data_IF_363063149342
#
_entry.id   IF_363063149342
#
_cell.length_a   1.000
_cell.length_b   1.000
_cell.length_c   1.000
_cell.angle_alpha   90.00
_cell.angle_beta   90.00
_cell.angle_gamma   90.00
#
_symmetry.space_group_name_H-M   'P 1'
#
loop_
_entity.id
_entity.type
_entity.pdbx_description
1 polymer ?
#
# COMPACT_ATOMS: atom_id res chain seq x y z
N UNK A 1 6.13 0.18 8.85
CA UNK A 1 4.22 -0.11 9.04
C UNK A 1 3.83 -0.98 10.10
N UNK A 2 2.81 -0.91 10.83
CA UNK A 2 2.53 -2.03 11.78
C UNK A 2 1.46 -3.29 10.91
N UNK A 3 1.17 -4.08 11.94
CA UNK A 3 0.28 -5.06 11.42
C UNK A 3 -0.92 -4.19 11.35
N UNK A 4 -1.53 -5.21 10.05
CA UNK A 4 -2.77 -4.81 9.70
C UNK A 4 -3.67 -6.21 9.62
N UNK A 5 -5.01 -6.07 9.24
CA UNK A 5 -5.65 -7.23 9.25
C UNK A 5 -5.29 -8.35 8.11
N UNK A 6 -4.82 -8.02 7.05
CA UNK A 6 -4.50 -8.72 5.91
C UNK A 6 -3.58 -9.60 6.29
N UNK A 7 -2.33 -9.05 7.01
CA UNK A 7 -1.20 -9.75 7.48
C UNK A 7 -1.47 -10.78 8.17
N UNK A 8 -2.39 -11.20 8.77
CA UNK A 8 -2.98 -12.43 9.85
C UNK A 8 -3.34 -13.55 8.72
N UNK A 9 -3.69 -12.58 7.88
CA UNK A 9 -5.01 -13.63 6.66
C UNK A 9 -3.90 -13.87 5.47
N UNK A 10 -3.87 -15.70 5.89
CA UNK A 10 -2.77 -16.19 4.73
C UNK A 10 -3.65 -16.76 3.80
N UNK A 11 -4.96 -17.12 3.67
CA UNK A 11 -5.99 -17.48 3.23
C UNK A 11 -7.14 -16.70 2.96
N UNK A 12 -6.62 -15.21 3.19
CA UNK A 12 -7.90 -14.30 2.61
C UNK A 12 -9.12 -14.27 3.31
N UNK A 13 -10.08 -13.74 3.50
CA UNK A 13 -11.12 -13.24 4.38
C UNK A 13 -12.03 -14.57 4.81
N UNK A 14 -11.95 -15.87 3.68
CA UNK A 14 -12.69 -16.81 4.15
C UNK A 14 -11.80 -18.17 4.49
N UNK A 15 -10.42 -17.90 4.90
CA UNK A 15 -9.65 -18.57 5.86
C UNK A 15 -9.85 -18.04 7.17
N UNK A 16 -9.01 -19.20 7.90
CA UNK A 16 -8.93 -19.02 9.80
C UNK A 16 -7.84 -17.60 9.25
N UNK A 17 -7.38 -17.54 10.97
CA UNK A 17 -6.69 -16.20 11.03
C UNK A 17 -5.72 -17.36 11.69
N UNK A 18 -4.27 -16.45 10.94
CA UNK A 18 -3.35 -17.22 11.51
C UNK A 18 -2.50 -16.52 12.73
N UNK A 19 -2.63 -17.79 13.54
CA UNK A 19 -1.96 -18.13 15.22
C UNK A 19 -0.24 -18.02 15.05
N UNK A 20 0.09 -18.16 14.11
CA UNK A 20 1.96 -17.83 13.79
C UNK A 20 2.23 -17.78 12.39
N UNK A 21 3.23 -17.03 12.50
CA UNK A 21 3.79 -16.17 11.44
C UNK A 21 4.75 -17.56 10.86
N UNK A 22 4.23 -18.66 11.03
CA UNK A 22 5.08 -19.31 9.93
C UNK A 22 4.26 -19.93 8.85
N UNK A 23 3.30 -19.44 8.57
CA UNK A 23 2.14 -19.43 7.16
C UNK A 23 3.10 -18.76 6.05
N UNK A 24 2.78 -18.76 4.80
CA UNK A 24 2.89 -17.68 3.23
C UNK A 24 2.17 -16.95 3.66
N UNK A 25 2.39 -15.71 3.60
CA UNK A 25 1.10 -14.34 3.50
C UNK A 25 1.67 -13.92 2.21
N UNK A 26 0.78 -13.98 1.13
CA UNK A 26 0.63 -13.34 0.11
C UNK A 26 0.46 -11.75 -0.12
N UNK A 27 -0.12 -11.07 1.34
CA UNK A 27 0.02 -9.65 1.63
C UNK A 27 1.16 -9.10 1.77
N UNK A 28 2.37 -9.85 2.43
CA UNK A 28 3.40 -9.18 3.07
C UNK A 28 4.36 -8.67 1.49
N UNK A 29 4.37 -9.17 0.75
CA UNK A 29 5.06 -8.96 -0.53
C UNK A 29 3.79 -8.49 -1.92
N UNK A 30 3.10 -9.33 -1.63
CA UNK A 30 1.93 -8.50 -3.19
C UNK A 30 2.81 -8.86 -4.42
N UNK A 31 2.20 -7.59 -5.02
CA UNK A 31 3.14 -7.44 -6.58
C UNK A 31 3.87 -6.30 -5.99
N UNK A 32 4.52 -6.22 -5.22
CA UNK A 32 5.79 -5.16 -4.95
C UNK A 32 5.26 -3.80 -5.32
N UNK A 33 4.45 -3.07 -5.40
CA UNK A 33 3.82 -1.83 -5.72
C UNK A 33 4.72 -0.67 -5.21
N UNK A 34 5.04 -1.48 -3.95
CA UNK A 34 5.42 -0.14 -2.62
C UNK A 34 7.01 0.13 -2.82
N UNK A 35 7.54 -0.60 -3.58
CA UNK A 35 8.86 -0.26 -4.59
C UNK A 35 9.09 0.04 -5.94
N UNK A 36 7.81 -0.82 -6.88
CA UNK A 36 7.63 -0.60 -8.41
C UNK A 36 7.01 0.11 -8.84
N UNK A 37 6.35 1.42 -7.80
CA UNK A 37 5.28 2.13 -8.33
C UNK A 37 5.63 3.15 -9.05
N UNK A 38 6.59 3.51 -9.66
CA UNK A 38 7.49 4.56 -10.73
C UNK A 38 7.18 3.73 -11.80
N UNK A 39 8.00 2.48 -12.45
CA UNK A 39 7.41 1.66 -13.45
C UNK A 39 6.23 1.75 -13.77
N UNK A 40 4.98 0.92 -12.56
CA UNK A 40 3.75 0.74 -12.87
C UNK A 40 3.37 2.10 -13.55
N UNK A 41 3.40 3.20 -12.61
CA UNK A 41 2.76 4.56 -12.85
C UNK A 41 2.88 4.62 -14.59
N UNK A 42 4.41 4.59 -14.81
CA UNK A 42 5.08 4.75 -16.60
C UNK A 42 3.72 3.59 -17.28
N UNK A 43 3.66 2.45 -16.60
CA UNK A 43 2.49 1.67 -17.68
C UNK A 43 0.80 2.33 -17.58
N UNK A 44 0.39 2.51 -16.54
CA UNK A 44 -0.74 3.81 -16.75
C UNK A 44 -0.75 4.94 -17.43
N UNK A 45 0.42 5.46 -17.46
CA UNK A 45 0.21 6.57 -18.49
C UNK A 45 0.73 6.37 -19.88
N UNK A 46 0.80 5.39 -20.32
CA UNK A 46 0.97 4.87 -21.11
C UNK A 46 -0.18 4.22 -21.80
N UNK A 47 -0.78 3.52 -20.96
CA UNK A 47 -2.44 3.41 -21.49
C UNK A 47 -3.33 4.73 -21.46
N UNK A 48 -2.93 6.08 -20.73
CA UNK A 48 -3.81 7.14 -20.94
C UNK A 48 -4.96 7.07 -19.94
N UNK A 49 -4.17 6.57 -18.29
CA UNK A 49 -5.36 7.01 -17.33
C UNK A 49 -4.63 8.33 -17.19
N UNK A 50 -6.49 8.54 -16.53
CA UNK A 50 -6.34 10.44 -15.97
C UNK A 50 -6.75 10.54 -14.71
N UNK A 51 -6.78 9.15 -14.10
CA UNK A 51 -6.94 9.30 -12.75
C UNK A 51 -6.46 7.37 -12.01
N UNK A 52 -5.71 6.77 -11.34
CA UNK A 52 -5.91 6.02 -10.80
C UNK A 52 -6.44 5.83 -8.95
N UNK A 53 -7.20 5.21 -8.49
CA UNK A 53 -7.68 4.91 -7.23
C UNK A 53 -6.50 4.06 -6.19
N UNK A 54 -6.30 4.77 -5.41
CA UNK A 54 -5.55 3.85 -4.46
C UNK A 54 -5.94 3.98 -2.89
N UNK A 55 -5.46 3.61 -1.79
CA UNK A 55 -6.06 3.20 -0.71
C UNK A 55 -4.90 3.34 0.07
N UNK A 56 -4.81 4.63 0.97
CA UNK A 56 -3.64 4.59 2.14
C UNK A 56 -3.61 3.63 3.32
N UNK A 57 -2.67 2.70 3.48
CA UNK A 57 -2.93 1.64 4.04
C UNK A 57 -2.53 2.23 5.42
N UNK A 58 -3.68 2.09 6.50
CA UNK A 58 -3.57 3.11 7.73
C UNK A 58 -2.48 2.58 8.24
N UNK A 59 -2.45 1.51 8.51
CA UNK A 59 -0.67 0.94 9.39
C UNK A 59 0.32 1.40 9.54
N UNK A 60 0.53 2.42 7.85
CA UNK A 60 1.60 2.83 7.75
C UNK A 60 1.14 4.51 8.36
N UNK A 61 0.22 4.99 8.37
CA UNK A 61 0.16 6.33 9.15
C UNK A 61 0.52 6.20 10.65
N UNK A 62 -0.43 4.75 11.15
CA UNK A 62 -0.73 5.13 12.72
C UNK A 62 -0.16 3.12 12.60
N UNK A 63 0.39 3.05 13.01
CA UNK A 63 0.79 1.61 13.15
C UNK A 63 0.49 0.66 13.91
N UNK A 64 0.00 1.29 15.10
CA UNK A 64 -1.06 0.67 16.07
C UNK A 64 -2.30 1.52 16.11
N UNK A 65 -2.46 2.47 15.45
CA UNK A 65 -3.35 2.93 15.22
C UNK A 65 -4.19 4.18 16.70
N UNK A 66 -3.21 4.34 17.59
CA UNK A 66 -3.43 4.94 18.89
C UNK A 66 -2.20 5.90 19.34
N UNK A 67 -1.34 6.02 18.70
CA UNK A 67 0.10 7.08 18.11
C UNK A 67 -0.58 8.33 18.47
N UNK A 68 0.00 9.41 19.13
CA UNK A 68 0.06 10.39 18.90
C UNK A 68 0.07 11.43 17.97
N UNK A 69 1.15 10.86 17.09
CA UNK A 69 1.64 11.48 16.03
C UNK A 69 1.41 10.41 14.47
N UNK A 70 1.57 10.56 13.83
CA UNK A 70 1.79 9.90 12.48
C UNK A 70 3.17 9.81 12.53
N UNK A 71 3.26 8.16 12.06
CA UNK A 71 4.52 7.93 11.44
C UNK A 71 5.10 8.72 9.98
N UNK A 72 5.64 9.40 9.98
CA UNK A 72 6.06 10.50 8.85
C UNK A 72 7.14 9.40 7.28
N UNK A 73 7.75 8.58 7.97
CA UNK A 73 7.71 7.45 6.50
C UNK A 73 6.84 7.24 5.62
N UNK A 74 5.58 6.97 6.52
CA UNK A 74 4.17 5.92 5.63
C UNK A 74 3.55 7.51 5.11
N UNK A 75 3.42 9.17 5.42
CA UNK A 75 3.17 9.94 4.94
C UNK A 75 4.47 10.12 3.51
N UNK A 76 5.92 10.08 4.03
CA UNK A 76 6.21 10.59 2.53
C UNK A 76 6.05 9.44 1.20
N UNK A 77 5.93 8.16 1.69
CA UNK A 77 5.72 7.46 1.04
C UNK A 77 4.75 7.99 0.07
N UNK A 78 3.73 7.99 0.45
CA UNK A 78 2.31 8.70 -0.30
C UNK A 78 2.78 10.01 -1.23
N UNK A 79 3.26 10.57 0.09
CA UNK A 79 3.84 12.18 -0.82
C UNK A 79 4.49 11.92 -2.40
N UNK A 80 5.56 10.43 -2.31
CA UNK A 80 6.41 10.39 -3.50
C UNK A 80 5.78 9.57 -4.18
N UNK A 81 4.62 8.91 -4.12
CA UNK A 81 3.70 8.25 -4.81
C UNK A 81 2.32 9.12 -5.64
N UNK A 82 2.27 10.10 -4.84
CA UNK A 82 1.10 11.11 -5.50
C UNK A 82 1.78 11.91 -6.53
N UNK A 83 3.05 13.05 -5.98
CA UNK A 83 3.99 13.39 -7.07
C UNK A 83 4.46 12.76 -8.55
N UNK A 84 4.61 11.29 -8.17
CA UNK A 84 4.77 10.30 -9.20
C UNK A 84 3.85 10.49 -10.29
N UNK A 85 2.14 9.99 -9.65
CA UNK A 85 0.80 10.46 -10.28
C UNK A 85 0.77 11.63 -10.73
N UNK A 86 0.95 12.57 -10.23
CA UNK A 86 0.87 13.98 -10.69
C UNK A 86 1.97 14.14 -11.90
N UNK A 87 2.78 14.21 -11.89
CA UNK A 87 4.05 14.41 -12.66
C UNK A 87 3.36 13.32 -14.13
N UNK A 88 3.14 12.10 -14.10
CA UNK A 88 2.97 11.37 -15.31
C UNK A 88 0.77 11.92 -15.77
N UNK A 89 0.36 12.85 -14.99
CA UNK A 89 -0.80 13.63 -15.55
C UNK A 89 -1.78 12.79 -14.75
N UNK A 90 -1.74 12.03 -13.76
CA UNK A 90 -2.69 10.99 -13.47
C UNK A 90 -3.47 11.50 -12.21
N UNK A 91 -4.77 12.06 -11.89
CA UNK A 91 -4.67 12.34 -10.75
C UNK A 91 -5.03 11.32 -10.00
N UNK A 92 -4.73 11.05 -8.35
CA UNK A 92 -4.75 10.18 -7.24
C UNK A 92 -6.56 10.22 -7.30
N UNK A 93 -7.33 8.92 -6.67
CA UNK A 93 -8.07 8.83 -5.82
C UNK A 93 -8.36 7.99 -5.00
#
# INVERSE_FOLDING_TARGET
KGLSIIDVLPHGADGPVAESDDGNYPSHEAIDFYHRYKEDISLFSEMGFNCLRVSIAWSRIFPNGDEESPNEQGLQFYDDLFDELLKNGIQPV
#
